data_IF_464390340291
#
_entry.id   IF_464390340291
#
_cell.length_a   1.000
_cell.length_b   1.000
_cell.length_c   1.000
_cell.angle_alpha   90.00
_cell.angle_beta   90.00
_cell.angle_gamma   90.00
#
_symmetry.space_group_name_H-M   'P 1'
#
loop_
_entity.id
_entity.type
_entity.pdbx_description
1 polymer ?
#
# COMPACT_ATOMS: atom_id res chain seq x y z
N UNK A 1 22.31 -0.70 -55.82
CA UNK A 1 22.35 -1.18 -54.45
C UNK A 1 21.89 -0.12 -52.98
N UNK A 2 21.63 0.72 -53.42
CA UNK A 2 21.06 2.13 -52.61
C UNK A 2 19.55 1.97 -52.04
N UNK A 3 18.85 1.48 -53.57
CA UNK A 3 17.66 1.78 -53.58
C UNK A 3 17.08 0.54 -52.93
N UNK A 4 17.64 -0.70 -52.81
CA UNK A 4 17.43 -2.15 -52.11
C UNK A 4 16.97 -1.55 -50.20
N UNK A 5 18.24 -0.94 -49.93
CA UNK A 5 18.66 -0.61 -48.42
C UNK A 5 17.34 0.13 -48.09
N UNK A 6 17.62 1.43 -49.11
CA UNK A 6 16.55 2.45 -48.51
C UNK A 6 14.87 1.30 -48.33
N UNK A 7 14.12 0.82 -49.13
CA UNK A 7 13.09 -0.04 -49.07
C UNK A 7 13.21 -0.94 -47.68
N UNK A 8 14.30 -1.57 -47.86
CA UNK A 8 14.42 -1.95 -46.33
C UNK A 8 14.23 -1.69 -44.76
N UNK A 9 14.78 -0.70 -44.80
CA UNK A 9 15.07 0.60 -44.09
C UNK A 9 13.39 1.17 -44.10
N UNK A 10 12.76 1.76 -45.25
CA UNK A 10 11.45 2.44 -45.16
C UNK A 10 10.49 1.06 -44.48
N UNK A 11 10.50 -0.40 -44.90
CA UNK A 11 9.89 -1.46 -44.35
C UNK A 11 10.16 -1.32 -42.65
N UNK A 12 10.98 -1.48 -42.12
CA UNK A 12 11.51 -2.06 -40.94
C UNK A 12 11.10 -0.58 -39.93
N UNK A 13 11.04 0.61 -40.21
CA UNK A 13 10.65 2.29 -39.61
C UNK A 13 8.98 1.83 -39.70
N UNK A 14 8.43 0.97 -41.10
CA UNK A 14 7.04 0.94 -41.12
C UNK A 14 6.89 0.46 -39.79
N UNK A 15 7.00 -0.98 -39.81
CA UNK A 15 6.54 -2.45 -38.43
C UNK A 15 7.20 -1.54 -37.51
N UNK A 16 8.22 -0.64 -37.43
CA UNK A 16 8.38 -0.38 -36.32
C UNK A 16 7.16 0.59 -35.42
N UNK A 17 6.59 1.74 -36.11
CA UNK A 17 6.12 2.34 -36.27
C UNK A 17 3.94 1.61 -35.65
N UNK A 18 3.88 0.99 -36.82
CA UNK A 18 2.55 -0.12 -36.66
C UNK A 18 2.81 -0.48 -35.40
N UNK A 19 3.92 -1.30 -35.43
CA UNK A 19 4.15 -1.76 -33.52
C UNK A 19 3.79 -1.07 -32.61
N UNK A 20 5.09 -0.16 -32.39
CA UNK A 20 4.56 0.66 -31.53
C UNK A 20 3.19 0.99 -31.24
N UNK A 21 3.01 2.04 -32.42
CA UNK A 21 1.17 2.58 -32.30
C UNK A 21 0.42 1.23 -31.82
N UNK A 22 0.34 0.06 -31.84
CA UNK A 22 -0.33 -0.89 -31.31
C UNK A 22 0.14 -1.19 -29.78
N UNK A 23 1.23 -0.65 -29.73
CA UNK A 23 1.55 -1.20 -28.46
C UNK A 23 0.77 0.39 -27.71
N UNK A 24 1.11 1.38 -27.98
CA UNK A 24 0.78 2.70 -27.33
C UNK A 24 -0.49 2.61 -27.26
N UNK A 25 -1.57 2.23 -28.64
CA UNK A 25 -2.95 1.99 -28.47
C UNK A 25 -3.60 0.78 -27.40
N UNK A 26 -2.46 0.05 -26.82
CA UNK A 26 -3.01 -1.10 -25.83
C UNK A 26 -2.81 0.00 -24.51
N UNK A 27 -2.05 0.42 -24.40
CA UNK A 27 -1.50 1.23 -23.04
C UNK A 27 -2.59 2.68 -23.08
N UNK A 28 -3.58 2.77 -24.02
CA UNK A 28 -4.73 3.97 -23.95
C UNK A 28 -6.17 3.61 -23.98
N UNK A 29 -6.25 2.17 -24.04
CA UNK A 29 -7.31 1.27 -23.61
C UNK A 29 -7.40 1.05 -22.02
N UNK A 30 -7.51 2.47 -21.51
CA UNK A 30 -8.06 2.52 -20.20
C UNK A 30 -9.22 0.98 -19.93
N UNK A 31 -8.93 0.58 -18.92
CA UNK A 31 -10.06 -0.44 -18.91
C UNK A 31 -10.99 -0.49 -18.45
N UNK A 32 -11.88 -0.47 -19.27
CA UNK A 32 -13.31 -0.16 -19.54
C UNK A 32 -14.16 -1.23 -18.84
N UNK A 33 -14.49 -1.28 -17.75
CA UNK A 33 -15.33 -2.05 -17.19
C UNK A 33 -16.86 -2.41 -17.92
N UNK A 34 -17.03 -3.67 -18.36
CA UNK A 34 -18.70 -4.33 -18.95
C UNK A 34 -18.91 -5.12 -18.10
N UNK A 35 -20.07 -4.79 -17.28
CA UNK A 35 -21.37 -5.48 -16.71
C UNK A 35 -20.98 -7.34 -17.35
N UNK A 36 -20.90 -7.88 -16.29
CA UNK A 36 -21.73 -9.42 -16.93
C UNK A 36 -22.52 -9.76 -15.11
N UNK A 37 -23.63 -9.59 -15.30
CA UNK A 37 -24.68 -10.08 -14.54
C UNK A 37 -23.96 -11.97 -14.05
N UNK A 38 -24.30 -12.42 -12.60
CA UNK A 38 -24.88 -13.51 -12.51
C UNK A 38 -25.37 -14.05 -11.07
N UNK A 39 -26.32 -15.05 -11.26
CA UNK A 39 -27.32 -15.00 -10.29
C UNK A 39 -26.63 -16.02 -9.06
N UNK A 40 -24.96 -16.71 -9.36
CA UNK A 40 -24.56 -17.56 -8.92
C UNK A 40 -23.73 -16.51 -8.03
N UNK A 41 -23.24 -15.20 -8.38
CA UNK A 41 -22.55 -14.21 -7.73
C UNK A 41 -23.49 -13.55 -6.67
N UNK A 42 -24.82 -13.19 -7.54
CA UNK A 42 -25.63 -12.26 -6.51
C UNK A 42 -26.40 -12.79 -5.56
N UNK A 43 -25.99 -14.37 -5.67
CA UNK A 43 -26.63 -15.13 -3.93
C UNK A 43 -25.55 -15.04 -3.01
N UNK A 44 -24.43 -15.01 -3.50
CA UNK A 44 -23.23 -15.15 -3.11
C UNK A 44 -23.26 -13.81 -1.79
N UNK A 45 -23.17 -12.05 -2.52
CA UNK A 45 -23.49 -11.31 -1.88
C UNK A 45 -24.49 -10.94 -1.10
N UNK A 46 -25.90 -11.59 -1.48
CA UNK A 46 -26.63 -11.44 -0.60
C UNK A 46 -26.84 -12.64 0.60
N UNK A 47 -25.97 -13.26 0.51
CA UNK A 47 -25.30 -14.50 1.88
C UNK A 47 -24.58 -13.56 2.23
N UNK A 48 -23.78 -12.80 2.04
CA UNK A 48 -22.76 -11.58 2.92
C UNK A 48 -23.49 -10.68 3.78
N UNK A 49 -24.65 -9.93 3.24
CA UNK A 49 -24.75 -8.61 3.24
C UNK A 49 -26.19 -9.33 4.45
N UNK A 50 -26.47 -10.83 4.86
CA UNK A 50 -26.96 -11.38 5.67
C UNK A 50 -26.49 -11.36 6.77
N UNK A 51 -25.12 -11.68 7.51
CA UNK A 51 -24.03 -11.53 8.18
C UNK A 51 -24.32 -10.34 9.41
N UNK A 52 -24.25 -11.00 10.01
CA UNK A 52 -24.25 -9.81 11.73
C UNK A 52 -23.01 -8.95 11.10
N UNK A 53 -23.54 -7.35 11.09
CA UNK A 53 -22.36 -6.76 11.20
C UNK A 53 -21.70 -6.14 9.86
N UNK A 54 -22.40 -6.94 9.21
CA UNK A 54 -21.50 -7.08 7.58
C UNK A 54 -22.40 -6.12 6.73
N UNK A 55 -21.96 -4.99 6.15
CA UNK A 55 -22.11 -4.39 4.86
C UNK A 55 -21.48 -4.33 3.67
N UNK A 56 -22.33 -4.56 2.69
CA UNK A 56 -22.03 -4.93 0.97
C UNK A 56 -21.83 -3.50 0.86
N UNK A 57 -21.13 -2.93 0.00
CA UNK A 57 -20.74 -1.60 0.28
C UNK A 57 -21.17 -1.31 -1.38
N UNK A 58 -20.32 -2.37 -2.18
CA UNK A 58 -20.25 -2.02 -3.64
C UNK A 58 -19.93 -3.99 -3.94
N UNK A 59 -20.63 -3.93 -5.25
CA UNK A 59 -20.24 -5.70 -5.89
C UNK A 59 -20.12 -5.35 -7.11
N UNK A 60 -19.26 -5.77 -7.95
CA UNK A 60 -19.20 -5.50 -9.50
C UNK A 60 -19.20 -6.91 -9.85
N UNK A 61 -19.23 -7.58 -11.10
CA UNK A 61 -18.64 -8.52 -11.95
C UNK A 61 -18.38 -8.41 -13.23
N UNK A 62 -17.40 -7.82 -13.88
CA UNK A 62 -17.09 -7.09 -15.06
C UNK A 62 -16.28 -8.14 -15.84
N UNK A 63 -15.87 -7.81 -17.06
CA UNK A 63 -14.77 -8.12 -18.24
C UNK A 63 -14.36 -6.66 -19.08
N UNK A 64 -13.15 -6.56 -18.97
CA UNK A 64 -12.29 -5.68 -19.45
C UNK A 64 -11.96 -5.81 -21.02
N UNK A 65 -12.07 -4.59 -21.84
CA UNK A 65 -11.44 -5.04 -23.10
C UNK A 65 -10.06 -4.11 -22.95
N UNK A 66 -9.66 -5.26 -24.48
CA UNK A 66 -9.76 -5.67 -25.33
C UNK A 66 -10.38 -7.28 -25.24
N UNK A 67 -9.69 -7.63 -24.16
CA UNK A 67 -9.62 -8.95 -24.45
C UNK A 67 -11.25 -9.97 -23.87
N UNK A 68 -11.84 -9.14 -23.56
CA UNK A 68 -13.56 -9.28 -22.61
C UNK A 68 -13.23 -10.77 -22.38
N UNK A 69 -12.31 -11.24 -21.83
CA UNK A 69 -11.65 -12.70 -21.54
C UNK A 69 -12.59 -13.24 -19.98
N UNK A 70 -11.96 -13.83 -19.36
CA UNK A 70 -12.56 -14.35 -18.11
C UNK A 70 -13.19 -13.45 -17.22
N UNK A 71 -14.49 -13.27 -16.68
CA UNK A 71 -15.65 -12.34 -16.02
C UNK A 71 -14.35 -12.16 -14.74
N UNK A 72 -13.80 -11.25 -14.11
CA UNK A 72 -13.38 -10.73 -12.75
C UNK A 72 -14.34 -10.37 -11.99
N UNK A 73 -14.91 -10.32 -10.71
CA UNK A 73 -15.36 -10.00 -9.69
C UNK A 73 -15.17 -9.27 -8.79
N UNK A 74 -15.37 -8.39 -7.87
CA UNK A 74 -15.26 -7.56 -6.90
C UNK A 74 -16.16 -7.68 -5.81
N UNK A 75 -15.93 -7.93 -4.34
CA UNK A 75 -16.90 -7.43 -3.26
C UNK A 75 -16.21 -7.01 -2.45
N UNK A 76 -16.67 -5.63 -2.06
CA UNK A 76 -16.34 -4.45 -1.16
C UNK A 76 -17.67 -4.66 0.03
N UNK A 77 -17.14 -5.31 1.55
CA UNK A 77 -17.49 -5.03 2.82
C UNK A 77 -17.23 -4.34 4.00
N UNK A 78 -17.65 -3.36 4.45
CA UNK A 78 -17.98 -2.69 5.46
C UNK A 78 -18.36 -3.87 6.53
N UNK A 79 -17.26 -3.90 8.00
CA UNK A 79 -17.62 -4.76 9.06
C UNK A 79 -17.19 -4.24 10.02
N UNK A 80 -17.51 -4.23 11.10
CA UNK A 80 -17.33 -4.19 12.31
C UNK A 80 -16.40 -5.54 13.32
N UNK A 81 -15.45 -4.53 14.04
CA UNK A 81 -14.42 -5.96 14.48
C UNK A 81 -14.88 -7.04 15.13
N UNK A 82 -16.13 -6.55 15.97
CA UNK A 82 -16.62 -7.93 16.71
C UNK A 82 -16.80 -9.04 15.42
N UNK A 83 -17.68 -8.63 15.02
CA UNK A 83 -18.36 -9.63 13.87
C UNK A 83 -17.15 -10.32 12.42
N UNK A 84 -16.15 -9.66 12.31
CA UNK A 84 -14.79 -9.70 11.31
C UNK A 84 -14.88 -11.19 11.11
N UNK A 85 -14.64 -12.23 12.37
CA UNK A 85 -14.22 -13.95 12.26
C UNK A 85 -15.27 -14.13 11.21
N UNK A 86 -16.62 -13.58 11.52
CA UNK A 86 -17.94 -14.48 11.06
C UNK A 86 -17.57 -14.04 9.44
N UNK A 87 -17.22 -12.83 9.00
CA UNK A 87 -17.28 -12.53 7.75
C UNK A 87 -16.24 -12.96 6.82
N UNK A 88 -14.96 -13.11 7.68
CA UNK A 88 -13.68 -14.42 6.84
C UNK A 88 -14.23 -15.74 6.71
N UNK A 89 -14.94 -16.38 7.60
CA UNK A 89 -14.95 -17.40 7.76
C UNK A 89 -16.13 -17.36 6.27
N UNK A 90 -17.37 -16.22 6.09
CA UNK A 90 -18.03 -17.01 4.84
C UNK A 90 -17.22 -16.16 3.63
N UNK A 91 -15.97 -15.41 3.50
CA UNK A 91 -15.75 -15.76 2.62
C UNK A 91 -14.56 -16.86 1.96
N UNK A 92 -14.41 -17.65 3.13
CA UNK A 92 -13.85 -19.29 3.03
C UNK A 92 -14.80 -20.06 2.52
N UNK A 93 -16.22 -20.04 3.10
CA UNK A 93 -17.34 -20.95 2.84
C UNK A 93 -17.72 -20.43 1.65
N UNK A 94 -17.50 -19.37 0.38
CA UNK A 94 -17.94 -19.14 -0.70
C UNK A 94 -18.41 -20.22 -1.97
N UNK A 95 -19.91 -20.09 -1.85
CA UNK A 95 -20.08 -21.22 -3.02
C UNK A 95 -20.05 -20.68 -4.62
N UNK A 96 -19.69 -19.73 -4.21
CA UNK A 96 -19.49 -19.13 -6.21
C UNK A 96 -18.46 -19.67 -6.64
N UNK A 97 -18.42 -20.33 -7.67
CA UNK A 97 -17.23 -20.79 -7.91
C UNK A 97 -15.94 -20.44 -8.66
N UNK A 98 -16.35 -18.68 -9.42
CA UNK A 98 -15.39 -17.88 -9.68
C UNK A 98 -14.84 -17.30 -8.82
N UNK A 99 -12.98 -16.35 -9.25
CA UNK A 99 -12.61 -15.35 -8.04
C UNK A 99 -12.80 -14.68 -7.92
N UNK A 100 -13.17 -14.04 -6.32
CA UNK A 100 -13.36 -12.65 -6.28
C UNK A 100 -12.56 -12.14 -5.36
N UNK A 101 -12.06 -10.52 -5.97
CA UNK A 101 -11.39 -9.49 -5.27
C UNK A 101 -12.04 -9.29 -4.27
N UNK A 102 -11.44 -8.85 -2.65
CA UNK A 102 -12.40 -8.93 -1.40
C UNK A 102 -11.56 -7.47 -1.04
N UNK A 103 -12.14 -6.08 -0.86
CA UNK A 103 -12.19 -5.40 -0.02
C UNK A 103 -12.44 -5.21 1.84
N UNK A 104 -12.23 -5.46 2.45
CA UNK A 104 -12.96 -5.26 3.54
C UNK A 104 -12.25 -3.97 4.32
N UNK A 105 -13.24 -3.17 4.60
CA UNK A 105 -13.55 -1.87 5.79
C UNK A 105 -13.82 -2.30 6.68
N UNK A 106 -12.93 -2.44 7.81
CA UNK A 106 -13.14 -2.77 9.25
C UNK A 106 -13.10 -1.83 10.02
N UNK A 107 -14.21 -1.33 10.79
CA UNK A 107 -14.35 -0.48 12.03
C UNK A 107 -13.97 -1.28 13.25
N UNK A 108 -12.09 -0.55 13.57
CA UNK A 108 -11.22 -1.14 14.72
C UNK A 108 -11.60 -0.41 15.65
N UNK A 109 -12.64 0.34 15.84
CA UNK A 109 -13.01 1.32 17.23
C UNK A 109 -12.05 2.26 17.08
N UNK A 110 -12.20 3.51 18.47
CA UNK A 110 -11.23 4.02 18.27
C UNK A 110 -11.00 5.46 17.47
N UNK A 111 -11.87 5.37 16.48
CA UNK A 111 -11.76 5.99 14.76
C UNK A 111 -10.74 5.75 13.92
N UNK A 112 -10.09 4.57 14.53
CA UNK A 112 -9.70 3.72 13.24
C UNK A 112 -10.15 2.49 12.43
N UNK A 113 -9.48 2.99 11.40
CA UNK A 113 -10.55 1.85 10.26
C UNK A 113 -9.32 0.72 9.59
N UNK A 114 -9.39 0.09 9.27
CA UNK A 114 -8.37 -1.11 8.91
C UNK A 114 -9.11 -1.48 7.11
N UNK A 115 -8.07 -1.20 6.57
CA UNK A 115 -8.91 -1.53 4.98
C UNK A 115 -7.67 -2.64 5.03
N UNK A 116 -8.12 -3.64 4.41
CA UNK A 116 -7.58 -4.96 3.43
C UNK A 116 -8.11 -5.14 2.27
N UNK A 117 -7.12 -5.31 1.08
CA UNK A 117 -7.44 -5.84 0.00
C UNK A 117 -6.92 -6.99 -0.63
N UNK A 118 -7.70 -7.48 -0.96
CA UNK A 118 -6.75 -9.09 -1.36
C UNK A 118 -7.05 -8.86 -3.22
N UNK A 119 -6.35 -9.35 -3.63
CA UNK A 119 -6.25 -9.34 -5.61
C UNK A 119 -6.80 -10.62 -5.68
N UNK A 120 -7.71 -10.80 -7.50
CA UNK A 120 -7.65 -11.40 -7.80
C UNK A 120 -7.03 -12.90 -7.95
N UNK A 121 -7.07 -14.09 -7.42
CA UNK A 121 -6.48 -15.04 -6.79
C UNK A 121 -6.11 -15.50 -8.46
N UNK A 122 -4.39 -15.75 -7.96
CA UNK A 122 -4.14 -16.20 -9.56
C UNK A 122 -4.53 -17.46 -9.69
N UNK A 123 -4.71 -18.09 -8.74
CA UNK A 123 -4.90 -19.65 -8.56
C UNK A 123 -6.21 -20.06 -7.21
N UNK A 124 -6.57 -20.62 -7.56
CA UNK A 124 -7.70 -22.14 -6.51
C UNK A 124 -8.35 -21.37 -5.43
N UNK A 125 -7.55 -20.37 -4.46
CA UNK A 125 -8.15 -20.31 -2.98
C UNK A 125 -9.53 -19.25 -3.65
N UNK A 126 -10.55 -19.45 -2.78
CA UNK A 126 -11.58 -19.19 -2.35
C UNK A 126 -12.09 -18.45 -1.78
N UNK A 127 -11.02 -18.51 -1.16
CA UNK A 127 -10.80 -17.60 0.43
C UNK A 127 -10.45 -16.28 0.41
N UNK A 128 -10.59 -15.12 1.33
CA UNK A 128 -9.57 -14.22 1.76
C UNK A 128 -8.59 -14.51 2.22
N UNK A 129 -7.06 -14.40 1.08
CA UNK A 129 -6.37 -14.90 1.15
C UNK A 129 -4.69 -13.93 1.32
N UNK A 130 -4.72 -13.08 2.63
CA UNK A 130 -4.06 -12.08 2.64
C UNK A 130 -2.45 -11.97 2.95
N UNK A 131 -2.38 -13.48 3.17
CA UNK A 131 -0.92 -13.29 3.79
C UNK A 131 -0.75 -13.09 5.18
N UNK A 132 -1.39 -12.62 6.22
CA UNK A 132 -1.48 -12.14 7.69
C UNK A 132 -2.67 -12.11 8.43
N UNK A 133 -2.75 -12.13 9.59
CA UNK A 133 -3.88 -12.52 10.57
C UNK A 133 -4.67 -11.41 10.52
N UNK A 134 -5.72 -11.05 9.98
CA UNK A 134 -6.67 -9.88 9.64
C UNK A 134 -6.81 -9.38 10.97
N UNK A 135 -7.50 -10.15 11.85
CA UNK A 135 -8.03 -9.68 13.03
C UNK A 135 -7.54 -9.72 13.75
N UNK A 136 -5.95 -10.09 14.07
CA UNK A 136 -4.81 -9.83 14.74
C UNK A 136 -4.62 -7.94 14.94
N UNK A 137 -4.15 -7.95 13.10
CA UNK A 137 -4.08 -6.89 12.86
C UNK A 137 -5.06 -5.70 13.24
N UNK A 138 -6.17 -6.35 12.73
CA UNK A 138 -7.09 -5.16 13.48
C UNK A 138 -7.80 -5.06 15.04
N UNK A 139 -7.35 -5.81 15.96
CA UNK A 139 -7.49 -5.53 17.22
C UNK A 139 -6.14 -5.06 17.75
N UNK A 140 -5.07 -5.43 17.35
CA UNK A 140 -3.88 -4.25 17.51
C UNK A 140 -4.14 -2.78 16.96
N UNK A 141 -4.30 -2.37 16.07
CA UNK A 141 -4.77 -1.26 15.55
C UNK A 141 -5.59 -0.45 16.11
N UNK A 142 -6.71 -0.48 16.68
CA UNK A 142 -7.39 -0.14 17.68
C UNK A 142 -7.18 0.28 18.63
N UNK A 143 -6.22 -0.60 19.22
CA UNK A 143 -5.97 -0.60 20.69
C UNK A 143 -4.31 0.55 20.80
N UNK A 144 -3.69 0.46 19.46
CA UNK A 144 -2.07 0.72 19.96
C UNK A 144 -1.97 2.34 18.78
N UNK A 145 -3.00 2.44 17.72
CA UNK A 145 -2.62 3.92 16.78
C UNK A 145 -4.10 4.48 16.66
N UNK A 146 -4.82 4.57 17.78
CA UNK A 146 -5.80 5.13 17.82
C UNK A 146 -5.83 6.60 16.99
N UNK A 147 -7.30 6.38 15.69
CA UNK A 147 -7.01 7.81 14.97
C UNK A 147 -6.76 7.54 13.61
N UNK A 148 -6.10 6.82 13.09
CA UNK A 148 -5.00 6.19 12.17
C UNK A 148 -5.55 4.91 11.44
N UNK A 149 -6.45 5.74 10.46
CA UNK A 149 -6.60 4.42 9.09
C UNK A 149 -5.77 3.63 7.89
N UNK A 150 -6.09 2.45 8.51
CA UNK A 150 -4.20 1.65 8.13
C UNK A 150 -4.86 0.88 6.80
N UNK A 151 -4.28 0.77 5.77
CA UNK A 151 -4.17 0.02 5.32
C UNK A 151 -2.74 -1.12 4.92
N UNK A 152 -2.44 -2.31 5.64
CA UNK A 152 -1.68 -3.85 5.74
C UNK A 152 -1.85 -4.24 4.35
N UNK A 153 0.01 -4.48 4.09
CA UNK A 153 -0.16 -4.82 2.63
C UNK A 153 1.16 -5.78 3.16
N UNK A 154 0.60 -7.36 2.67
CA UNK A 154 2.72 -7.76 2.32
C UNK A 154 2.98 -7.64 1.07
N UNK A 155 4.01 -7.70 1.47
CA UNK A 155 4.58 -7.13 0.26
C UNK A 155 5.34 -8.59 -0.64
N UNK A 156 5.83 -8.68 -1.96
CA UNK A 156 6.83 -9.73 -2.32
C UNK A 156 7.90 -10.39 -1.74
N UNK A 157 8.37 -9.45 -0.72
CA UNK A 157 9.71 -9.49 0.02
C UNK A 157 9.30 -10.20 1.37
N UNK A 158 8.30 -10.12 1.58
CA UNK A 158 7.73 -10.75 2.98
C UNK A 158 7.52 -9.67 3.98
N UNK A 159 7.88 -8.22 3.52
CA UNK A 159 7.76 -7.10 4.80
C UNK A 159 6.19 -7.33 4.93
N UNK A 160 5.70 -6.21 6.11
CA UNK A 160 4.64 -5.72 6.22
C UNK A 160 4.60 -4.42 5.76
N UNK A 161 3.93 -3.46 4.97
CA UNK A 161 3.49 -2.23 4.72
C UNK A 161 2.20 -2.04 5.47
N UNK A 162 2.60 -1.02 6.12
CA UNK A 162 1.62 -0.32 7.22
C UNK A 162 1.24 1.30 6.61
N UNK A 163 0.49 1.16 5.40
CA UNK A 163 0.00 2.57 4.78
C UNK A 163 -0.76 3.80 5.90
N UNK A 164 -0.78 4.73 5.78
CA UNK A 164 -1.62 5.61 6.33
C UNK A 164 -2.24 5.91 5.34
N UNK A 165 -3.59 5.70 5.20
CA UNK A 165 -4.43 6.07 4.28
C UNK A 165 -5.19 8.05 4.42
N UNK A 166 -5.43 7.70 5.51
CA UNK A 166 -6.32 9.12 5.69
C UNK A 166 -5.64 10.57 6.48
N UNK A 167 -4.28 9.92 7.00
CA UNK A 167 -3.02 11.14 7.16
C UNK A 167 -3.41 12.24 6.56
N UNK A 168 -4.34 13.68 6.72
CA UNK A 168 -3.90 14.73 6.09
C UNK A 168 -2.93 15.22 6.07
N UNK A 169 -1.98 15.48 4.45
CA UNK A 169 -1.00 15.84 4.08
C UNK A 169 0.42 15.30 4.73
N UNK A 170 1.26 16.09 4.74
CA UNK A 170 2.10 15.71 5.26
C UNK A 170 2.65 15.54 7.21
N UNK A 171 1.52 15.33 7.68
CA UNK A 171 1.58 15.04 9.14
C UNK A 171 2.45 13.72 9.39
N UNK A 172 3.78 13.83 9.83
CA UNK A 172 4.68 12.91 10.21
C UNK A 172 4.58 12.58 11.14
N UNK A 173 4.15 13.40 12.25
CA UNK A 173 3.75 13.18 13.69
C UNK A 173 2.65 12.26 13.97
N UNK A 174 1.77 12.79 13.55
CA UNK A 174 0.40 11.59 13.17
C UNK A 174 0.89 10.05 12.47
N UNK A 175 2.07 9.58 12.05
CA UNK A 175 2.72 8.76 11.52
C UNK A 175 3.53 7.91 13.13
N UNK A 176 3.71 8.67 13.96
CA UNK A 176 4.59 8.42 15.56
C UNK A 176 4.10 7.08 16.01
N UNK A 177 2.43 7.18 16.24
CA UNK A 177 2.20 5.66 16.94
C UNK A 177 2.33 4.66 16.18
N UNK A 178 2.48 4.61 14.63
CA UNK A 178 2.79 3.65 13.60
C UNK A 178 4.10 2.70 13.86
N UNK A 179 5.05 4.20 13.95
CA UNK A 179 6.56 3.65 13.97
C UNK A 179 6.90 2.82 15.13
N UNK A 180 6.42 3.59 15.91
CA UNK A 180 6.20 3.17 17.36
C UNK A 180 6.08 1.60 18.15
N UNK A 181 4.88 1.25 17.49
CA UNK A 181 4.04 -0.21 17.84
C UNK A 181 4.60 -1.38 16.60
N UNK A 182 5.51 -0.39 15.84
CA UNK A 182 5.77 -1.53 14.31
C UNK A 182 5.61 -2.71 14.74
N UNK A 183 6.65 -3.37 15.46
CA UNK A 183 7.00 -4.51 16.33
C UNK A 183 5.66 -5.16 16.64
N UNK A 184 5.06 -4.77 17.00
CA UNK A 184 3.83 -5.12 17.81
C UNK A 184 3.16 -5.07 16.94
N UNK A 185 2.56 -4.08 15.87
CA UNK A 185 1.84 -4.59 15.00
C UNK A 185 1.89 -5.52 13.74
N UNK A 186 3.76 -5.76 13.57
CA UNK A 186 4.04 -7.08 12.72
C UNK A 186 3.42 -8.59 13.54
N UNK A 187 3.81 -8.73 14.71
CA UNK A 187 3.34 -9.87 15.77
C UNK A 187 2.01 -10.34 15.75
N UNK A 188 0.85 -8.77 15.92
CA UNK A 188 -0.36 -9.29 15.74
C UNK A 188 -0.68 -9.75 14.41
N UNK A 189 -0.32 -9.72 13.19
CA UNK A 189 -0.38 -9.91 12.19
C UNK A 189 0.00 -11.12 11.61
N UNK A 190 0.47 -12.06 13.04
CA UNK A 190 0.91 -13.43 12.60
C UNK A 190 2.39 -13.93 12.46
N UNK A 191 2.78 -12.85 12.06
CA UNK A 191 4.59 -13.02 10.79
C UNK A 191 5.58 -13.22 11.74
N UNK A 192 6.65 -13.55 11.32
CA UNK A 192 7.92 -13.92 11.83
C UNK A 192 8.40 -12.74 12.50
N UNK A 193 9.15 -12.90 13.31
CA UNK A 193 9.60 -11.97 14.45
C UNK A 193 10.87 -10.75 13.51
N UNK A 194 11.29 -11.86 12.65
CA UNK A 194 12.50 -10.91 11.61
C UNK A 194 11.86 -10.38 10.61
N UNK A 195 10.68 -9.82 10.41
CA UNK A 195 10.77 -9.24 9.30
C UNK A 195 10.38 -7.88 9.62
N UNK A 196 10.72 -6.72 8.79
CA UNK A 196 10.94 -5.54 8.79
C UNK A 196 9.34 -5.18 8.40
N UNK A 197 9.16 -3.95 8.88
CA UNK A 197 7.66 -3.20 8.80
C UNK A 197 8.02 -1.97 8.16
N UNK A 198 7.49 -1.84 6.81
CA UNK A 198 7.49 -0.82 6.28
C UNK A 198 6.30 0.36 6.61
N UNK A 199 6.64 1.68 7.14
CA UNK A 199 5.74 2.76 7.43
C UNK A 199 5.35 3.72 6.09
N UNK A 200 4.40 3.56 5.10
CA UNK A 200 4.10 4.10 4.08
C UNK A 200 3.02 5.17 4.49
N UNK A 201 3.35 6.55 4.12
CA UNK A 201 2.57 7.81 4.33
C UNK A 201 3.30 8.60 3.14
N UNK A 202 2.40 9.75 2.61
CA UNK A 202 2.85 10.98 1.75
C UNK A 202 4.18 11.85 2.51
N UNK A 203 4.29 11.58 3.45
CA UNK A 203 5.37 12.09 4.13
C UNK A 203 6.83 11.28 4.79
N UNK A 204 6.44 10.49 5.28
CA UNK A 204 6.56 9.19 5.58
C UNK A 204 7.30 7.92 5.37
N UNK A 205 8.19 7.52 4.38
CA UNK A 205 8.78 6.31 3.85
C UNK A 205 10.01 5.71 4.24
N UNK A 206 9.34 4.44 5.86
CA UNK A 206 10.88 3.81 6.44
C UNK A 206 10.44 2.84 6.51
N UNK A 207 11.46 1.57 6.14
CA UNK A 207 11.90 0.68 6.80
C UNK A 207 12.33 0.26 8.20
N UNK A 208 11.43 -0.65 9.20
CA UNK A 208 11.71 -1.02 10.87
C UNK A 208 12.03 -1.96 10.69
N UNK A 209 13.16 -2.55 11.02
CA UNK A 209 14.05 -3.27 11.08
C UNK A 209 13.40 -4.08 12.73
N UNK A 210 13.72 -5.28 13.01
CA UNK A 210 13.37 -6.05 14.39
C UNK A 210 13.48 -4.89 15.41
N UNK A 211 13.23 -4.92 16.45
CA UNK A 211 13.66 -3.99 17.43
C UNK A 211 14.43 -2.79 17.27
N UNK A 212 13.76 -2.39 16.17
CA UNK A 212 14.36 -0.74 15.67
C UNK A 212 13.54 0.08 16.40
N UNK A 213 12.14 -0.35 16.60
CA UNK A 213 10.95 0.69 16.50
C UNK A 213 11.16 2.20 17.31
N UNK A 214 11.62 1.91 18.42
CA UNK A 214 12.02 3.20 19.57
C UNK A 214 13.41 3.76 18.99
N UNK A 215 14.26 3.67 18.29
CA UNK A 215 15.16 4.10 17.61
C UNK A 215 14.75 4.90 16.44
N UNK A 216 14.21 4.62 15.72
CA UNK A 216 13.02 5.04 14.74
C UNK A 216 12.46 6.13 14.79
N UNK A 217 11.09 5.72 16.23
CA UNK A 217 10.67 7.30 16.66
C UNK A 217 11.11 7.87 17.34
N UNK A 218 12.17 7.48 18.25
CA UNK A 218 12.77 9.32 18.73
C UNK A 218 13.66 9.78 17.45
N UNK A 219 14.27 9.03 16.82
CA UNK A 219 15.03 9.52 15.17
C UNK A 219 14.06 10.38 14.62
N UNK A 220 12.49 9.84 14.17
CA UNK A 220 11.44 11.10 13.64
C UNK A 220 11.48 11.94 14.37
N UNK A 221 10.80 11.72 15.27
CA UNK A 221 9.77 12.78 16.35
C UNK A 221 11.05 13.92 16.32
N UNK A 222 12.26 13.57 16.57
CA UNK A 222 13.55 14.99 17.00
C UNK A 222 13.43 15.83 15.74
N UNK A 223 13.30 14.83 14.58
CA UNK A 223 13.54 15.47 13.38
C UNK A 223 12.60 16.14 12.67
N UNK A 224 11.16 16.12 13.41
CA UNK A 224 10.06 16.99 13.23
C UNK A 224 10.40 17.68 13.78
N UNK A 225 10.02 17.40 15.19
CA UNK A 225 10.07 18.75 16.19
C UNK A 225 11.31 19.66 16.55
N UNK A 226 12.65 19.31 16.47
CA UNK A 226 13.60 19.69 16.51
C UNK A 226 14.31 20.88 15.61
N UNK A 227 14.35 19.51 14.16
CA UNK A 227 14.74 20.61 12.80
C UNK A 227 13.71 20.62 11.54
N UNK A 228 12.84 20.49 11.96
CA UNK A 228 11.40 20.96 11.06
C UNK A 228 11.23 20.16 9.83
N UNK A 229 11.78 18.74 9.86
CA UNK A 229 11.62 17.91 8.77
C UNK A 229 10.21 17.61 8.05
N UNK A 230 9.83 17.78 7.14
CA UNK A 230 8.24 17.94 6.56
C UNK A 230 8.48 16.98 5.56
N UNK A 231 9.31 16.04 5.62
CA UNK A 231 9.58 14.47 4.83
C UNK A 231 10.60 13.91 4.79
N UNK A 232 10.47 12.86 5.18
CA UNK A 232 11.58 11.64 5.36
C UNK A 232 11.31 10.28 4.32
N UNK A 233 11.82 10.05 3.57
CA UNK A 233 11.94 8.48 2.78
C UNK A 233 13.57 7.60 3.28
N UNK A 234 13.55 6.61 3.75
CA UNK A 234 14.64 6.14 3.92
C UNK A 234 14.83 4.55 3.09
N UNK A 235 14.50 4.93 2.09
CA UNK A 235 14.38 3.24 1.39
C UNK A 235 16.13 2.72 0.94
N UNK A 236 15.39 1.38 1.16
CA UNK A 236 16.73 0.38 0.78
C UNK A 236 16.85 0.48 -0.98
N UNK A 237 18.56 -0.14 -1.15
CA UNK A 237 18.90 -0.07 -2.11
C UNK A 237 18.08 -0.26 -3.50
N UNK A 238 17.16 -1.66 -3.27
CA UNK A 238 16.42 -2.60 -3.94
C UNK A 238 15.05 -1.58 -4.31
N UNK A 239 14.81 -0.95 -3.60
CA UNK A 239 13.61 -0.07 -4.28
C UNK A 239 13.97 0.99 -5.03
N UNK A 240 14.91 1.78 -5.23
CA UNK A 240 15.80 2.69 -5.93
C UNK A 240 15.33 2.60 -7.35
N UNK A 241 15.46 3.56 -8.00
CA UNK A 241 15.63 3.36 -9.66
C UNK A 241 17.18 3.38 -10.03
N UNK A 242 18.38 4.24 -8.91
CA UNK A 242 19.45 4.18 -8.96
C UNK A 242 19.99 2.87 -8.50
N UNK A 243 19.69 2.29 -7.61
CA UNK A 243 20.37 1.09 -6.57
C UNK A 243 21.28 1.64 -5.42
N UNK A 244 20.84 2.64 -5.09
CA UNK A 244 21.79 3.33 -3.99
C UNK A 244 20.62 3.60 -2.91
N UNK A 245 20.88 2.75 -1.86
CA UNK A 245 20.69 3.41 -0.49
C UNK A 245 20.33 4.94 -0.19
N UNK A 246 19.29 5.42 0.39
CA UNK A 246 19.60 6.81 0.49
C UNK A 246 18.76 7.49 1.44
N UNK A 247 18.22 8.59 2.48
CA UNK A 247 17.65 9.18 3.01
C UNK A 247 17.33 10.33 2.49
N UNK A 248 16.06 10.37 2.06
CA UNK A 248 15.73 11.74 1.33
C UNK A 248 14.78 12.63 2.45
N UNK A 249 15.19 13.99 2.53
CA UNK A 249 14.44 14.62 3.70
C UNK A 249 13.68 16.33 3.32
N UNK A 250 12.75 16.02 3.50
CA UNK A 250 12.61 17.89 3.14
C UNK A 250 12.46 18.54 4.03
N UNK A 251 13.59 20.00 4.33
CA UNK A 251 13.50 20.48 5.64
C UNK A 251 14.35 21.83 5.24
N UNK A 252 14.62 23.18 5.48
CA UNK A 252 15.01 24.05 6.06
C UNK A 252 16.92 23.72 5.34
N UNK A 253 17.32 24.48 4.77
CA UNK A 253 18.43 24.33 4.45
C UNK A 253 19.40 25.03 5.60
N UNK A 254 18.87 25.57 6.51
CA UNK A 254 19.56 26.25 7.95
C UNK A 254 19.95 24.88 8.70
N UNK A 255 18.49 23.81 8.32
CA UNK A 255 18.48 22.61 9.51
C UNK A 255 19.81 21.42 8.96
N UNK A 256 20.02 21.41 7.53
CA UNK A 256 20.81 20.23 7.11
C UNK A 256 21.74 19.73 7.66
N UNK A 257 23.04 20.20 8.08
CA UNK A 257 23.83 19.96 9.32
C UNK A 257 23.38 19.01 10.04
N UNK A 258 22.14 19.76 11.07
CA UNK A 258 22.08 18.97 12.43
C UNK A 258 21.01 18.19 11.99
N UNK A 259 20.12 17.77 11.10
CA UNK A 259 19.93 16.28 10.36
C UNK A 259 20.60 15.37 9.99
N UNK A 260 21.55 15.66 9.13
CA UNK A 260 22.81 15.02 8.79
C UNK A 260 23.16 14.40 10.24
N UNK A 261 23.95 15.28 11.02
CA UNK A 261 24.14 14.82 12.35
C UNK A 261 23.78 13.90 12.96
N UNK A 262 21.99 14.10 13.11
CA UNK A 262 21.12 13.23 13.73
C UNK A 262 20.85 11.96 12.93
N UNK A 263 20.88 11.37 12.02
CA UNK A 263 20.79 10.55 11.57
C UNK A 263 21.70 9.43 11.69
N UNK A 264 22.84 10.29 11.44
CA UNK A 264 24.07 9.32 11.55
C UNK A 264 24.83 8.83 13.28
N UNK A 265 23.76 9.96 14.29
CA UNK A 265 24.19 9.79 15.10
C UNK A 265 22.89 8.39 16.04
N UNK A 266 21.90 8.32 14.95
CA UNK A 266 20.72 7.12 15.74
C UNK A 266 20.73 5.73 16.01
N UNK A 267 22.46 5.39 15.25
CA UNK A 267 22.56 3.69 15.33
C UNK A 267 21.65 2.97 15.04
N UNK A 268 20.67 3.54 13.88
CA UNK A 268 20.18 2.86 12.51
C UNK A 268 21.04 2.38 12.00
N UNK A 269 20.28 1.40 10.76
CA UNK A 269 21.40 1.27 9.40
C UNK A 269 21.32 2.32 8.23
N UNK A 270 20.42 3.46 8.31
CA UNK A 270 20.51 4.42 7.52
C UNK A 270 21.11 5.18 8.10
N UNK A 271 22.18 5.28 9.33
CA UNK A 271 23.04 5.88 9.55
C UNK A 271 24.48 6.40 8.54
N UNK A 272 24.36 5.09 7.51
CA UNK A 272 25.39 4.85 6.85
C UNK A 272 25.25 5.26 5.24
N UNK A 273 23.84 5.61 5.03
CA UNK A 273 23.16 6.23 4.04
C UNK A 273 23.62 7.70 3.80
N UNK A 274 24.05 7.82 2.17
CA UNK A 274 24.06 9.39 1.72
C UNK A 274 22.39 10.29 1.99
N UNK A 275 22.49 11.24 2.62
CA UNK A 275 21.40 12.23 2.79
C UNK A 275 20.90 12.74 1.66
N UNK A 276 20.24 13.09 1.05
CA UNK A 276 19.50 14.06 -0.24
C UNK A 276 18.54 14.42 0.20
N UNK A 277 18.97 16.47 0.49
CA UNK A 277 17.85 17.07 0.60
C UNK A 277 17.17 17.30 -0.80
N UNK A 278 16.15 17.56 -0.36
CA UNK A 278 14.88 18.00 -1.70
C UNK A 278 14.67 19.10 -1.41
N UNK A 279 13.86 19.85 -2.40
CA UNK A 279 13.53 21.53 -2.48
C UNK A 279 12.57 21.34 -1.35
N UNK A 280 12.21 22.17 -0.38
CA UNK A 280 11.30 22.61 0.73
C UNK A 280 10.46 23.37 -0.61
N UNK A 281 9.10 22.39 -0.87
CA UNK A 281 8.23 23.32 -1.69
C UNK A 281 7.49 24.55 -1.13
N UNK A 282 7.48 25.27 0.14
CA UNK A 282 7.40 26.82 0.63
C UNK A 282 6.30 26.90 0.94
N UNK A 283 4.80 25.78 0.61
CA UNK A 283 3.44 25.93 0.54
C UNK A 283 2.69 25.90 2.34
N UNK A 284 3.71 26.20 3.11
CA UNK A 284 3.96 25.95 4.49
C UNK A 284 3.22 27.22 5.36
N UNK A 285 3.87 28.16 4.78
CA UNK A 285 3.28 29.73 5.06
C UNK A 285 2.09 30.39 4.60
N UNK A 286 0.97 30.26 4.35
CA UNK A 286 0.10 31.14 4.43
C UNK A 286 -0.50 31.47 5.57
N UNK A 287 0.08 32.82 5.78
CA UNK A 287 -0.31 33.85 6.71
C UNK A 287 -1.74 33.88 6.77
N UNK A 288 -2.54 34.20 8.22
CA UNK A 288 -3.64 33.91 8.49
C UNK A 288 -4.20 34.22 9.68
#
# INVERSE_FOLDING_TARGET
>A
MVRWIRNSVIGLVVVALLGGALVLAGWTVSETHFARPDAGFDREVARLEALPGARVTSSERWVEAPTFSEPQARVDVEVAAADLPGVLAATCAAEYPGPVAWSLVVDAGASTTVIVNDDIPATGSRCLDVGFDVAGIVEAAGALVPGVDLQPVLREDGSLALVAVDLEGRDIAGSLPLVAHADDLRDAAGLDADRTVQIDTMALGIAIGPGEHDRWRALVDGLVTEDGVTQLSADDADSQTDGVAKVQVAVPAAAHDAVEARIRASGLPVADHPVRFLPDDGRGTTEG
#
